data_IF_630293834025
#
_entry.id   IF_630293834025
#
_cell.length_a   1.000
_cell.length_b   1.000
_cell.length_c   1.000
_cell.angle_alpha   90.00
_cell.angle_beta   90.00
_cell.angle_gamma   90.00
#
_symmetry.space_group_name_H-M   'P 1'
#
loop_
_entity.id
_entity.type
_entity.pdbx_description
1 polymer ?
#
# COMPACT_ATOMS: atom_id res chain seq x y z
N UNK A 1 -12.73 -0.62 -4.66
CA UNK A 1 -13.29 -0.58 -3.76
C UNK A 1 -15.13 -1.19 -4.16
N UNK A 2 -15.45 -1.19 -5.07
CA UNK A 2 -16.71 -1.60 -5.20
C UNK A 2 -17.29 -3.11 -4.35
N UNK A 3 -16.61 -3.89 -4.27
CA UNK A 3 -16.76 -4.71 -2.78
C UNK A 3 -17.41 -4.61 -1.65
N UNK A 4 -16.52 -3.55 -1.41
CA UNK A 4 -16.98 -2.88 0.05
C UNK A 4 -18.17 -2.46 -0.43
N UNK A 5 -18.43 -1.67 -1.26
CA UNK A 5 -20.22 -0.34 -1.31
C UNK A 5 -20.96 -1.63 -1.65
N UNK A 6 -20.76 -2.73 -2.25
CA UNK A 6 -21.88 -3.67 -2.26
C UNK A 6 -22.40 -4.02 -1.01
N UNK A 7 -21.22 -3.96 -0.36
CA UNK A 7 -21.33 -5.03 1.32
C UNK A 7 -22.17 -3.94 2.42
N UNK A 8 -21.85 -2.67 2.08
CA UNK A 8 -22.45 -1.73 3.31
C UNK A 8 -22.43 -0.34 2.12
N UNK A 9 -23.45 -0.38 1.70
CA UNK A 9 -23.94 0.72 0.65
C UNK A 9 -24.19 2.12 1.68
N UNK A 10 -24.27 2.30 2.95
CA UNK A 10 -24.98 3.10 3.62
C UNK A 10 -23.84 4.12 4.52
N UNK A 11 -22.08 3.78 3.62
CA UNK A 11 -21.32 4.18 4.32
C UNK A 11 -20.67 5.59 3.62
N UNK A 12 -20.43 6.68 4.42
CA UNK A 12 -20.02 7.66 3.34
C UNK A 12 -18.69 7.89 3.25
N UNK A 13 -17.64 7.12 2.97
CA UNK A 13 -16.34 6.30 2.19
C UNK A 13 -16.28 4.82 2.22
N UNK A 14 -15.87 4.25 1.09
CA UNK A 14 -14.94 2.98 0.97
C UNK A 14 -13.07 3.41 0.49
N UNK A 15 -12.62 3.10 1.34
CA UNK A 15 -11.19 2.43 0.83
C UNK A 15 -10.90 1.23 0.95
N UNK A 16 -9.68 1.23 -0.14
CA UNK A 16 -8.70 0.19 -0.25
C UNK A 16 -7.31 1.00 -0.68
N UNK A 17 -6.23 0.24 -0.05
CA UNK A 17 -5.29 0.22 -0.17
C UNK A 17 -4.43 -1.35 -0.32
N UNK A 18 -4.19 -1.11 -1.85
CA UNK A 18 -3.82 -2.49 -2.59
C UNK A 18 -1.95 -2.72 -2.53
N UNK A 19 -1.36 -3.65 -2.22
CA UNK A 19 0.30 -3.44 -2.65
C UNK A 19 0.42 -4.31 -3.84
N UNK A 20 1.86 -3.97 -4.55
CA UNK A 20 1.71 -4.45 -5.91
C UNK A 20 3.09 -4.42 -5.95
N UNK A 21 3.65 -5.02 -6.72
CA UNK A 21 5.39 -5.01 -7.84
C UNK A 21 4.71 -4.69 -9.10
N UNK A 22 5.58 -3.77 -9.12
CA UNK A 22 5.67 -3.05 -11.07
C UNK A 22 7.42 -3.31 -11.15
N UNK A 23 8.03 -3.48 -12.37
CA UNK A 23 9.31 -4.05 -12.22
C UNK A 23 10.01 -4.38 -11.00
N UNK A 24 11.58 -3.78 -10.23
CA UNK A 24 11.59 -4.33 -9.68
C UNK A 24 11.68 -3.60 -8.02
N UNK A 25 10.53 -2.63 -7.87
CA UNK A 25 9.96 -1.94 -7.04
C UNK A 25 8.48 -2.77 -6.36
N UNK A 26 8.14 -2.73 -5.23
CA UNK A 26 7.33 -2.27 -4.61
C UNK A 26 6.59 -0.77 -4.31
N UNK A 27 5.15 -1.22 -4.26
CA UNK A 27 4.48 0.01 -3.69
C UNK A 27 2.25 -0.62 -3.04
N UNK A 28 1.67 0.94 -2.93
CA UNK A 28 0.37 0.72 -3.08
C UNK A 28 -0.60 1.95 -3.57
N UNK A 29 -1.37 1.34 -4.29
CA UNK A 29 -2.54 2.05 -4.78
C UNK A 29 -3.69 2.06 -3.30
N UNK A 30 -3.88 3.22 -3.46
CA UNK A 30 -4.94 4.00 -2.60
C UNK A 30 -5.84 4.30 -3.38
N UNK A 31 -7.10 3.55 -3.12
CA UNK A 31 -8.46 4.37 -4.20
C UNK A 31 -9.55 4.62 -2.72
N UNK A 32 -10.01 5.90 -2.82
CA UNK A 32 -11.13 5.99 -2.38
C UNK A 32 -12.33 6.66 -3.17
N UNK A 33 -13.53 6.50 -2.14
CA UNK A 33 -14.70 6.51 -3.36
C UNK A 33 -15.89 7.03 -1.99
N UNK A 34 -16.14 8.04 -2.41
CA UNK A 34 -17.80 8.39 -2.07
C UNK A 34 -18.68 7.94 -2.95
N UNK A 35 -20.06 8.71 -2.52
CA UNK A 35 -21.16 8.46 -3.31
C UNK A 35 -21.23 8.86 -4.92
N UNK A 36 -20.21 9.97 -4.66
CA UNK A 36 -20.53 11.15 -6.21
C UNK A 36 -18.53 11.00 -6.83
N UNK A 37 -17.85 10.62 -5.98
CA UNK A 37 -16.23 10.92 -6.53
C UNK A 37 -15.43 10.25 -6.12
N UNK A 38 -14.41 10.16 -6.59
CA UNK A 38 -13.07 8.59 -6.43
C UNK A 38 -11.79 9.50 -6.98
N UNK A 39 -11.12 9.68 -5.39
CA UNK A 39 -10.30 9.64 -5.63
C UNK A 39 -8.69 8.69 -5.60
N UNK A 40 -7.49 8.76 -5.75
CA UNK A 40 -6.64 7.64 -6.24
C UNK A 40 -5.19 8.60 -6.28
N UNK A 41 -4.24 7.52 -5.15
CA UNK A 41 -3.00 7.55 -5.31
C UNK A 41 -2.20 6.57 -5.22
N UNK A 42 -0.62 6.64 -5.80
CA UNK A 42 0.60 5.69 -5.66
C UNK A 42 1.17 6.02 -4.45
N UNK A 43 1.23 5.15 -3.80
CA UNK A 43 2.47 5.53 -2.74
C UNK A 43 3.83 5.53 -3.15
N UNK A 44 4.83 6.12 -2.68
CA UNK A 44 6.52 6.25 -2.83
C UNK A 44 6.65 4.21 -3.00
N UNK A 45 7.30 4.53 -3.89
CA UNK A 45 7.79 2.97 -4.60
C UNK A 45 8.90 3.00 -3.86
N UNK A 46 9.27 1.72 -3.33
CA UNK A 46 10.51 0.95 -2.52
C UNK A 46 11.48 0.00 -3.43
N UNK A 47 12.32 0.15 -4.02
CA UNK A 47 12.97 -0.63 -5.04
C UNK A 47 13.49 -2.11 -3.77
N UNK A 48 13.12 -3.16 -4.46
CA UNK A 48 13.55 -4.21 -4.19
C UNK A 48 15.00 -4.99 -4.16
N UNK A 49 15.80 -5.46 -3.28
CA UNK A 49 17.04 -6.02 -3.48
C UNK A 49 16.71 -7.08 -4.53
N UNK A 50 17.45 -7.45 -4.99
CA UNK A 50 17.23 -9.09 -6.23
C UNK A 50 16.72 -10.21 -5.89
N UNK A 51 18.03 -10.64 -4.48
CA UNK A 51 17.35 -11.31 -3.58
C UNK A 51 15.74 -11.66 -3.29
N UNK A 52 15.22 -10.39 -3.04
CA UNK A 52 13.51 -10.41 -2.76
C UNK A 52 13.02 -11.14 -3.72
N UNK A 53 13.15 -9.67 -5.35
CA UNK A 53 12.73 -10.35 -6.33
C UNK A 53 12.56 -11.75 -7.14
N UNK A 54 13.86 -12.05 -7.08
CA UNK A 54 13.76 -13.71 -7.38
C UNK A 54 12.88 -14.04 -6.70
N UNK A 55 12.40 -14.44 -5.28
CA UNK A 55 11.48 -15.28 -4.49
C UNK A 55 10.25 -14.72 -4.92
N UNK A 56 9.75 -13.16 -5.24
CA UNK A 56 8.60 -12.81 -5.69
C UNK A 56 8.32 -13.25 -6.67
N UNK A 57 9.19 -13.10 -8.42
CA UNK A 57 8.99 -13.46 -9.44
C UNK A 57 8.73 -15.14 -9.30
N UNK A 58 8.96 -16.10 -8.62
CA UNK A 58 8.70 -16.99 -8.13
C UNK A 58 6.94 -17.57 -7.98
N UNK A 59 6.38 -16.27 -7.34
CA UNK A 59 5.19 -16.27 -7.37
C UNK A 59 4.98 -16.14 -5.31
N UNK A 60 5.66 -16.20 -4.62
CA UNK A 60 5.45 -15.54 -3.47
C UNK A 60 5.34 -15.04 -2.89
N UNK A 61 4.36 -14.23 -2.00
CA UNK A 61 4.12 -13.23 -1.66
C UNK A 61 5.52 -12.56 -0.63
N UNK A 62 5.52 -11.00 -1.04
CA UNK A 62 6.60 -10.17 -0.61
C UNK A 62 6.47 -10.45 1.01
N UNK A 63 5.46 -10.54 1.83
CA UNK A 63 5.62 -10.36 3.52
C UNK A 63 6.18 -12.31 3.81
N UNK A 64 6.05 -13.10 3.43
CA UNK A 64 6.59 -14.37 3.23
C UNK A 64 7.99 -13.99 3.43
N UNK A 65 8.45 -13.42 2.42
CA UNK A 65 9.65 -14.06 2.11
C UNK A 65 10.48 -12.66 2.66
N UNK A 66 10.05 -11.48 3.30
CA UNK A 66 10.40 -10.46 4.09
C UNK A 66 10.80 -10.95 5.51
N UNK A 67 9.80 -12.10 5.98
CA UNK A 67 9.91 -12.69 7.33
C UNK A 67 11.10 -13.22 7.48
N UNK A 68 11.07 -14.48 6.33
CA UNK A 68 12.37 -15.09 5.98
C UNK A 68 13.78 -14.58 6.07
N UNK A 69 13.45 -13.50 5.63
CA UNK A 69 14.72 -12.97 5.44
C UNK A 69 15.26 -12.12 6.55
N UNK A 70 13.98 -11.32 7.48
CA UNK A 70 14.65 -10.80 8.64
C UNK A 70 14.33 -11.53 9.73
N UNK A 71 13.94 -12.57 9.82
CA UNK A 71 13.59 -13.63 10.99
C UNK A 71 12.63 -12.46 11.64
N UNK A 72 11.80 -11.59 11.19
CA UNK A 72 10.48 -11.17 12.00
C UNK A 72 9.49 -11.55 11.54
N UNK A 73 8.74 -12.30 12.58
CA UNK A 73 7.32 -12.69 11.98
C UNK A 73 6.06 -11.97 11.56
N UNK A 74 5.31 -11.66 10.84
CA UNK A 74 4.30 -11.08 10.40
C UNK A 74 4.77 -9.69 9.85
N UNK A 75 5.93 -8.91 9.78
CA UNK A 75 6.61 -8.16 9.63
C UNK A 75 5.86 -6.86 8.71
N UNK A 76 4.98 -7.67 7.57
CA UNK A 76 3.90 -6.92 7.36
C UNK A 76 2.56 -6.47 7.54
N UNK A 77 2.88 -6.45 8.84
CA UNK A 77 2.23 -5.91 9.93
C UNK A 77 2.61 -5.10 10.80
N UNK A 78 3.78 -4.88 10.92
CA UNK A 78 4.57 -3.89 11.73
C UNK A 78 5.49 -3.04 10.75
N UNK A 79 6.59 -3.05 10.64
CA UNK A 79 7.17 -1.21 9.82
C UNK A 79 7.43 -1.91 8.53
N UNK A 80 7.19 -3.20 8.35
CA UNK A 80 6.99 -3.96 6.79
C UNK A 80 8.85 -3.78 6.18
N UNK A 81 8.75 -4.62 4.78
CA UNK A 81 10.24 -4.23 4.04
C UNK A 81 10.59 -2.71 4.47
N UNK A 82 9.86 -1.37 4.16
CA UNK A 82 9.37 -0.01 4.27
C UNK A 82 10.61 0.38 5.40
N UNK A 83 10.67 -0.57 6.48
CA UNK A 83 10.88 -0.13 7.95
C UNK A 83 12.48 -1.00 7.64
N UNK A 84 12.86 -1.69 7.58
CA UNK A 84 13.61 -2.46 7.31
C UNK A 84 15.09 -1.87 6.63
N UNK A 85 14.10 -1.61 4.95
CA UNK A 85 15.30 -0.89 4.35
C UNK A 85 15.49 0.28 4.29
N UNK A 86 14.47 1.08 5.31
CA UNK A 86 15.09 2.49 5.44
C UNK A 86 15.39 2.61 7.01
N UNK A 87 15.95 1.65 7.35
CA UNK A 87 16.76 1.26 8.82
C UNK A 87 15.33 2.41 9.71
N UNK A 88 14.10 1.86 9.66
CA UNK A 88 12.97 2.53 11.05
C UNK A 88 12.93 3.62 10.59
N UNK A 89 13.81 4.53 9.67
CA UNK A 89 13.08 6.33 9.24
C UNK A 89 11.90 5.98 8.56
N UNK A 90 11.34 5.13 8.01
CA UNK A 90 10.20 5.26 7.76
C UNK A 90 9.29 3.63 8.72
N UNK A 91 7.63 3.93 7.83
CA UNK A 91 7.20 2.80 7.86
C UNK A 91 5.97 2.68 6.58
N UNK A 92 5.74 1.31 6.49
CA UNK A 92 4.83 0.79 6.11
C UNK A 92 3.27 1.88 6.08
N UNK A 93 3.47 2.19 7.43
CA UNK A 93 1.90 3.10 7.78
C UNK A 93 2.44 4.76 7.15
N UNK A 94 3.63 5.13 7.77
CA UNK A 94 4.04 6.23 7.50
C UNK A 94 3.83 6.75 5.75
N UNK A 95 4.58 6.02 5.19
CA UNK A 95 4.13 5.93 3.59
C UNK A 95 3.43 5.59 3.55
N UNK A 96 2.06 4.68 3.66
CA UNK A 96 0.40 4.88 3.20
C UNK A 96 -0.16 6.15 3.73
N UNK A 97 0.10 6.30 4.92
CA UNK A 97 -0.54 7.88 5.26
C UNK A 97 -0.44 9.00 4.16
N UNK A 98 0.90 8.96 3.68
CA UNK A 98 0.85 10.57 2.61
C UNK A 98 0.03 9.69 1.57
N UNK A 99 -0.03 8.52 1.34
CA UNK A 99 -0.97 7.97 0.28
C UNK A 99 -2.38 8.62 0.35
N UNK A 100 -2.84 8.06 0.64
CA UNK A 100 -4.25 8.53 1.98
C UNK A 100 -4.64 9.98 1.41
N UNK A 101 -3.86 10.63 2.46
CA UNK A 101 -3.87 11.91 2.05
C UNK A 101 -4.10 12.71 0.52
N UNK A 102 -3.14 12.00 -0.33
CA UNK A 102 -3.08 12.31 -1.48
C UNK A 102 -4.38 12.04 -2.09
N UNK A 103 -4.79 10.82 -1.89
CA UNK A 103 -5.91 10.32 -2.32
C UNK A 103 -7.24 11.12 -2.12
N UNK A 104 -7.10 11.59 -0.84
CA UNK A 104 -8.29 12.75 -0.16
C UNK A 104 -8.29 13.85 -1.02
N UNK A 105 -7.44 14.65 -1.88
CA UNK A 105 -7.47 15.51 -2.52
C UNK A 105 -8.78 16.05 -3.06
N UNK A 106 -9.43 15.16 -3.91
CA UNK A 106 -10.53 15.25 -4.86
C UNK A 106 -11.96 16.12 -3.90
N UNK A 107 -11.79 15.12 -2.31
CA UNK A 107 -12.98 15.68 -1.40
C UNK A 107 -13.34 16.58 -0.62
N UNK A 108 -12.06 17.78 -0.86
CA UNK A 108 -11.62 18.96 -0.21
C UNK A 108 -10.98 19.95 -0.75
N UNK A 109 -11.00 19.92 -2.35
CA UNK A 109 -10.87 20.73 -3.18
C UNK A 109 -11.53 21.03 -4.21
N UNK A 110 -12.36 21.74 -4.79
CA UNK A 110 -13.59 22.28 -5.50
C UNK A 110 -12.83 22.23 -7.29
N UNK A 111 -11.64 22.11 -7.62
CA UNK A 111 -11.04 21.92 -8.73
C UNK A 111 -11.17 20.26 -9.20
N UNK A 112 -11.07 19.56 -8.65
CA UNK A 112 -11.74 18.36 -9.18
C UNK A 112 -12.97 18.04 -9.42
#
# INVERSE_FOLDING_TARGET
VANARRLLPEADFWVAIEAGIDGDSTFSWVVIENASQRGEARSATLPLPAVILEKVREGEALGPVMSRYTGIDEIGRKEGAIGVFTAGKLTRASVYHQAVILALSPFHNAVY
#
